data_IF_952918399337
#
_entry.id   IF_952918399337
#
_cell.length_a   1.000
_cell.length_b   1.000
_cell.length_c   1.000
_cell.angle_alpha   90.00
_cell.angle_beta   90.00
_cell.angle_gamma   90.00
#
_symmetry.space_group_name_H-M   'P 1'
#
loop_
_entity.id
_entity.type
_entity.pdbx_description
1 polymer ?
#
# COMPACT_ATOMS: atom_id res chain seq x y z
N UNK A 1 67.79 -22.29 -6.39
CA UNK A 1 68.55 -22.06 -4.82
C UNK A 1 67.34 -21.48 -3.56
N UNK A 2 67.47 -22.47 -2.71
CA UNK A 2 66.39 -22.37 -0.94
C UNK A 2 66.85 -21.03 -0.46
N UNK A 3 66.09 -20.56 0.21
CA UNK A 3 65.69 -19.89 1.62
C UNK A 3 64.38 -19.81 1.90
N UNK A 4 63.61 -20.43 2.40
CA UNK A 4 63.56 -20.21 3.81
C UNK A 4 63.08 -18.76 4.31
N UNK A 5 61.82 -18.70 4.86
CA UNK A 5 61.20 -18.80 6.49
C UNK A 5 61.38 -17.48 7.20
N UNK A 6 60.08 -16.55 7.37
CA UNK A 6 59.86 -17.52 8.63
C UNK A 6 58.03 -16.83 9.23
N UNK A 7 57.42 -17.67 9.69
CA UNK A 7 56.09 -18.20 10.00
C UNK A 7 56.09 -17.42 11.44
N UNK A 8 55.44 -16.29 11.78
CA UNK A 8 54.87 -16.23 13.51
C UNK A 8 53.37 -16.36 13.43
N UNK A 9 53.49 -17.52 14.17
CA UNK A 9 51.97 -18.39 14.93
C UNK A 9 51.76 -17.62 16.22
N UNK A 10 50.65 -16.62 16.33
CA UNK A 10 50.17 -17.02 17.73
C UNK A 10 49.50 -17.58 18.44
N UNK A 11 50.20 -18.45 19.50
CA UNK A 11 48.96 -19.55 19.65
C UNK A 11 48.88 -19.08 21.12
N UNK A 12 47.27 -18.36 21.54
CA UNK A 12 47.21 -18.53 22.79
C UNK A 12 46.00 -19.04 23.19
N UNK A 13 46.68 -20.15 23.86
CA UNK A 13 46.12 -21.31 25.03
C UNK A 13 45.43 -20.92 25.97
N UNK A 14 43.65 -21.59 25.84
CA UNK A 14 43.12 -21.79 27.22
C UNK A 14 42.33 -22.47 27.02
N UNK A 15 41.94 -23.48 26.94
CA UNK A 15 40.79 -24.37 26.97
C UNK A 15 40.55 -24.82 28.86
N UNK A 16 39.06 -24.53 29.04
CA UNK A 16 38.27 -25.80 29.84
C UNK A 16 37.18 -25.45 30.29
N UNK A 17 35.94 -25.91 29.78
CA UNK A 17 34.33 -25.67 30.04
C UNK A 17 34.05 -26.66 31.28
N UNK A 18 32.93 -26.86 32.27
CA UNK A 18 32.36 -27.57 31.63
C UNK A 18 30.65 -26.91 31.81
N UNK A 19 29.18 -27.54 31.38
CA UNK A 19 28.28 -27.00 30.78
C UNK A 19 27.35 -26.48 31.72
N UNK A 20 26.46 -26.12 31.39
CA UNK A 20 25.11 -25.94 31.69
C UNK A 20 24.13 -26.17 30.43
N UNK A 21 23.33 -27.08 30.22
CA UNK A 21 22.25 -27.18 29.17
C UNK A 21 21.26 -26.06 29.46
N UNK A 22 20.76 -24.82 28.27
CA UNK A 22 19.76 -24.55 28.20
C UNK A 22 19.79 -24.61 26.81
N UNK A 23 18.64 -25.63 25.81
CA UNK A 23 18.26 -25.37 25.12
C UNK A 23 17.13 -24.19 24.73
N UNK A 24 17.62 -23.03 23.39
CA UNK A 24 16.46 -22.54 22.89
C UNK A 24 16.24 -20.80 23.07
N UNK A 25 16.63 -20.44 22.35
CA UNK A 25 16.15 -19.07 21.83
C UNK A 25 17.06 -18.90 20.55
N UNK A 26 16.11 -18.92 19.18
CA UNK A 26 17.24 -18.38 18.32
C UNK A 26 16.85 -17.33 18.16
N UNK A 27 18.61 -16.81 17.20
CA UNK A 27 18.73 -15.27 16.56
C UNK A 27 17.78 -14.35 16.77
N UNK A 28 18.05 -13.01 17.47
CA UNK A 28 17.05 -12.29 16.98
C UNK A 28 17.49 -11.85 15.63
N UNK A 29 17.05 -11.94 14.60
CA UNK A 29 17.00 -11.77 13.45
C UNK A 29 16.62 -10.23 13.57
N UNK A 30 17.22 -9.33 12.52
CA UNK A 30 17.08 -7.60 12.62
C UNK A 30 15.58 -7.57 12.16
N UNK A 31 14.82 -6.98 12.78
CA UNK A 31 13.41 -7.08 11.86
C UNK A 31 13.77 -5.68 11.33
N UNK A 32 13.78 -5.71 10.30
CA UNK A 32 13.43 -4.86 9.29
C UNK A 32 13.04 -3.38 9.14
N UNK A 33 12.81 -2.26 9.42
CA UNK A 33 12.03 -1.07 10.01
C UNK A 33 10.86 -1.14 9.26
N UNK A 34 9.72 -1.82 10.26
CA UNK A 34 8.35 -1.72 9.96
C UNK A 34 7.69 -0.41 9.81
N UNK A 35 7.61 -0.90 8.76
CA UNK A 35 7.09 0.64 7.25
C UNK A 35 5.74 1.35 8.42
N UNK A 36 5.47 2.78 8.84
CA UNK A 36 4.63 3.00 9.57
C UNK A 36 3.27 2.91 9.01
N UNK A 37 2.25 2.15 9.58
CA UNK A 37 0.98 1.35 8.74
C UNK A 37 0.59 3.18 8.95
N UNK A 38 0.29 3.39 7.92
CA UNK A 38 -0.68 4.90 7.99
C UNK A 38 -2.13 4.70 8.51
N UNK A 39 -2.48 5.25 9.75
CA UNK A 39 -4.03 5.18 10.69
C UNK A 39 -4.74 4.59 9.60
N UNK A 40 -5.23 3.28 9.86
CA UNK A 40 -6.21 2.50 9.24
C UNK A 40 -7.41 2.35 10.16
N UNK A 41 -8.99 2.56 9.13
CA UNK A 41 -10.11 2.66 10.17
C UNK A 41 -9.91 1.26 11.09
N UNK A 42 -11.34 0.80 11.38
CA UNK A 42 -11.85 -0.14 11.90
C UNK A 42 -12.23 -1.07 10.70
N UNK A 43 -12.47 -0.36 9.91
CA UNK A 43 -12.69 -0.90 8.41
C UNK A 43 -11.50 -1.23 7.28
N UNK A 44 -10.54 -0.96 7.66
CA UNK A 44 -9.25 -1.38 7.08
C UNK A 44 -8.99 -0.04 5.97
N UNK A 45 -9.61 0.87 6.28
CA UNK A 45 -9.46 1.88 5.03
C UNK A 45 -8.38 2.74 5.44
N UNK A 46 -7.14 3.55 4.49
CA UNK A 46 -6.28 4.81 4.99
C UNK A 46 -7.67 6.00 5.05
N UNK A 47 -7.99 6.39 6.04
CA UNK A 47 -8.83 7.57 6.17
C UNK A 47 -8.51 8.70 5.43
N UNK A 48 -7.34 8.67 5.83
CA UNK A 48 -6.43 9.83 5.77
C UNK A 48 -6.16 10.63 4.13
N UNK A 49 -6.18 9.58 3.64
CA UNK A 49 -6.39 9.58 1.57
C UNK A 49 -7.86 9.79 1.48
N UNK A 50 -9.25 9.59 2.25
CA UNK A 50 -10.34 9.80 1.72
C UNK A 50 -11.24 10.78 2.46
N UNK A 51 -11.52 12.22 1.19
CA UNK A 51 -12.38 13.11 1.27
C UNK A 51 -13.87 12.84 1.45
N UNK A 52 -13.98 11.44 1.91
CA UNK A 52 -15.53 11.27 1.82
C UNK A 52 -15.40 10.09 2.74
N UNK A 53 -16.73 9.60 3.36
CA UNK A 53 -16.81 8.68 4.21
C UNK A 53 -18.04 7.61 3.25
N UNK A 54 -17.85 6.21 3.64
CA UNK A 54 -18.90 5.22 3.45
C UNK A 54 -20.42 5.50 3.26
N UNK A 55 -20.87 6.57 4.17
CA UNK A 55 -22.20 6.96 4.15
C UNK A 55 -22.84 7.84 2.95
N UNK A 56 -21.09 8.54 2.31
CA UNK A 56 -21.10 9.83 1.41
C UNK A 56 -20.67 8.98 0.05
N UNK A 57 -20.23 8.02 -0.06
CA UNK A 57 -19.35 7.71 -1.27
C UNK A 57 -20.29 6.68 -2.33
N UNK A 58 -21.85 7.25 -2.26
CA UNK A 58 -22.41 6.87 -2.96
C UNK A 58 -23.54 7.93 -3.66
N UNK A 59 -22.97 9.45 -3.50
CA UNK A 59 -23.57 10.42 -3.49
C UNK A 59 -23.01 11.20 -4.77
N UNK A 60 -22.66 10.50 -5.75
CA UNK A 60 -21.86 10.91 -6.56
C UNK A 60 -22.61 9.54 -7.89
N UNK A 61 -22.10 9.71 -9.32
CA UNK A 61 -22.10 9.14 -10.66
C UNK A 61 -21.53 7.80 -11.08
N UNK A 62 -21.04 6.73 -9.92
CA UNK A 62 -20.73 5.92 -9.67
C UNK A 62 -19.47 5.73 -9.46
N UNK A 63 -18.41 6.62 -9.34
CA UNK A 63 -17.04 6.58 -9.72
C UNK A 63 -16.50 7.27 -8.54
N UNK A 64 -15.24 6.85 -8.55
CA UNK A 64 -14.37 7.91 -7.41
C UNK A 64 -13.07 7.79 -7.99
N UNK A 65 -12.88 8.96 -7.90
CA UNK A 65 -11.61 9.23 -8.33
C UNK A 65 -10.55 9.22 -7.36
N UNK A 66 -9.05 9.25 -7.99
CA UNK A 66 -8.15 9.10 -6.97
C UNK A 66 -6.56 9.38 -7.98
N UNK A 67 -5.05 9.56 -7.61
CA UNK A 67 -3.94 9.93 -7.91
C UNK A 67 -3.32 8.71 -7.60
N UNK A 68 -2.14 8.33 -8.58
CA UNK A 68 -1.33 7.49 -8.56
C UNK A 68 -0.16 7.72 -8.74
N UNK A 69 1.06 7.75 -7.60
CA UNK A 69 2.27 8.23 -8.13
C UNK A 69 2.74 7.80 -9.76
N UNK A 70 2.95 8.58 -10.42
CA UNK A 70 3.75 8.02 -11.68
C UNK A 70 5.19 7.41 -11.95
N UNK A 71 5.68 7.89 -10.82
CA UNK A 71 7.29 6.85 -9.98
C UNK A 71 7.05 5.22 -9.85
N UNK A 72 5.39 4.89 -9.75
CA UNK A 72 5.02 3.90 -9.24
C UNK A 72 4.81 2.89 -10.60
N UNK A 73 5.05 3.77 -11.98
CA UNK A 73 4.66 2.74 -12.61
C UNK A 73 3.83 2.24 -13.37
N UNK A 74 3.82 0.31 -13.64
CA UNK A 74 3.45 -0.50 -14.26
C UNK A 74 2.99 -1.34 -13.36
N UNK A 75 3.42 -1.49 -12.32
CA UNK A 75 3.37 -2.41 -10.76
C UNK A 75 2.44 -1.75 -9.79
N UNK A 76 2.61 -0.49 -9.87
CA UNK A 76 1.37 0.45 -9.16
C UNK A 76 -0.22 -0.13 -10.16
N UNK A 77 0.36 0.67 -11.31
CA UNK A 77 -0.86 0.13 -12.41
C UNK A 77 -1.49 -1.36 -12.16
N UNK A 78 -0.65 -2.22 -12.04
CA UNK A 78 -1.03 -3.64 -11.96
C UNK A 78 -1.71 -4.07 -10.77
N UNK A 79 -1.28 -3.12 -9.52
CA UNK A 79 -1.91 -3.54 -8.21
C UNK A 79 -3.44 -2.93 -8.46
N UNK A 80 -3.53 -1.50 -9.02
CA UNK A 80 -4.72 -1.21 -8.60
C UNK A 80 -5.55 -1.86 -9.31
N UNK A 81 -5.36 -2.30 -10.53
CA UNK A 81 -6.19 -2.88 -11.63
C UNK A 81 -6.54 -4.42 -11.15
N UNK A 82 -5.53 -5.13 -10.53
CA UNK A 82 -5.46 -6.23 -9.62
C UNK A 82 -6.87 -6.30 -8.31
N UNK A 83 -7.06 -5.20 -8.11
CA UNK A 83 -8.08 -4.55 -6.99
C UNK A 83 -9.04 -4.18 -7.58
N UNK A 84 -9.07 -3.53 -8.32
CA UNK A 84 -10.31 -2.78 -9.15
C UNK A 84 -10.26 -2.95 -10.50
N UNK A 85 -10.78 -4.22 -11.24
CA UNK A 85 -10.26 -4.44 -12.71
C UNK A 85 -11.33 -3.83 -13.49
N UNK A 86 -12.42 -2.66 -13.22
CA UNK A 86 -12.80 -1.61 -13.40
C UNK A 86 -11.83 -0.39 -13.46
N UNK A 87 -11.04 -0.43 -12.64
CA UNK A 87 -10.12 0.87 -12.58
C UNK A 87 -9.72 1.62 -14.43
N UNK A 88 -10.15 2.89 -14.59
CA UNK A 88 -9.35 3.37 -16.10
C UNK A 88 -8.15 4.78 -15.17
N UNK A 89 -7.17 4.20 -15.71
CA UNK A 89 -6.10 5.23 -15.43
C UNK A 89 -5.40 6.49 -17.08
N UNK A 90 -5.45 7.37 -16.42
CA UNK A 90 -5.02 8.57 -17.57
C UNK A 90 -3.62 9.16 -16.95
N UNK A 91 -2.95 9.72 -18.16
CA UNK A 91 -1.89 10.39 -18.09
C UNK A 91 -1.96 11.84 -18.31
N UNK A 92 -3.36 12.01 -18.15
CA UNK A 92 -3.91 12.81 -18.52
C UNK A 92 -4.51 13.34 -16.86
N UNK A 93 -4.57 14.95 -16.57
CA UNK A 93 -5.23 14.98 -15.28
C UNK A 93 -7.12 15.38 -15.78
N UNK A 94 -7.60 14.60 -15.14
CA UNK A 94 -9.52 14.59 -15.19
C UNK A 94 -9.68 14.75 -13.63
N UNK A 95 -11.30 14.97 -14.12
CA UNK A 95 -12.07 14.89 -13.03
C UNK A 95 -12.02 16.19 -12.20
N UNK A 96 -11.85 15.74 -10.71
CA UNK A 96 -11.88 17.14 -9.34
C UNK A 96 -10.93 16.55 -8.46
N UNK A 97 -10.40 15.24 -8.61
CA UNK A 97 -8.65 14.41 -7.75
C UNK A 97 -8.33 15.58 -7.90
N UNK A 98 -8.04 16.40 -9.09
CA UNK A 98 -6.59 17.83 -8.76
C UNK A 98 -5.39 17.06 -9.37
N UNK A 99 -5.08 15.95 -9.46
CA UNK A 99 -3.87 15.11 -9.88
C UNK A 99 -2.71 16.18 -10.21
N UNK A 100 -1.21 16.29 -9.81
CA UNK A 100 -0.33 16.79 -10.53
C UNK A 100 0.27 16.62 -11.55
N UNK A 101 0.21 16.99 -12.68
CA UNK A 101 0.16 16.41 -13.99
C UNK A 101 1.35 15.80 -14.32
N UNK A 102 2.45 16.58 -13.39
CA UNK A 102 4.04 15.85 -13.79
C UNK A 102 4.53 15.11 -12.94
N UNK A 103 3.44 14.62 -11.97
CA UNK A 103 4.28 13.69 -10.74
C UNK A 103 3.08 12.49 -10.67
N UNK A 104 1.82 12.92 -11.38
CA UNK A 104 1.01 11.85 -10.69
C UNK A 104 -0.26 11.63 -12.40
N UNK A 105 -0.89 10.36 -11.91
CA UNK A 105 -1.96 9.95 -12.95
C UNK A 105 -3.31 9.70 -12.47
N UNK A 106 -4.24 10.26 -13.19
CA UNK A 106 -6.04 10.44 -12.98
C UNK A 106 -6.47 8.80 -12.84
N UNK A 107 -6.66 8.37 -11.68
CA UNK A 107 -7.70 6.96 -11.80
C UNK A 107 -8.71 6.93 -11.27
N UNK A 108 -9.75 6.46 -11.93
CA UNK A 108 -10.78 6.91 -11.96
C UNK A 108 -11.38 5.35 -11.68
N UNK A 109 -11.89 5.19 -10.64
CA UNK A 109 -12.88 3.65 -9.93
C UNK A 109 -14.58 3.71 -10.35
N UNK A 110 -14.51 3.17 -11.48
CA UNK A 110 -15.79 2.90 -11.70
C UNK A 110 -16.71 1.89 -11.26
N UNK A 111 -18.05 2.10 -10.69
CA UNK A 111 -18.90 0.87 -10.11
C UNK A 111 -20.49 0.96 -10.39
N UNK A 112 -20.91 -0.57 -10.45
CA UNK A 112 -22.44 -0.44 -10.96
C UNK A 112 -22.76 0.50 -9.51
N UNK A 113 -23.79 1.67 -9.43
CA UNK A 113 -24.47 1.86 -8.49
C UNK A 113 -25.44 0.65 -7.31
N UNK A 114 -26.29 0.00 -8.71
CA UNK A 114 -27.14 -0.89 -8.38
C UNK A 114 -26.85 -2.08 -7.38
N UNK A 115 -25.35 -2.28 -7.84
CA UNK A 115 -24.51 -3.00 -6.69
C UNK A 115 -23.92 -2.90 -5.72
N UNK A 116 -23.18 -1.71 -5.69
CA UNK A 116 -22.12 -1.29 -4.61
C UNK A 116 -23.50 -0.22 -3.50
N UNK A 117 -24.47 0.42 -4.11
CA UNK A 117 -24.97 1.35 -2.80
C UNK A 117 -26.49 0.17 -2.40
N UNK A 118 -26.42 1.11 -1.01
CA UNK A 118 -28.28 0.08 -0.61
C UNK A 118 -29.37 0.96 -1.60
N UNK A 119 -29.23 2.49 -1.72
CA UNK A 119 -29.90 2.98 -2.84
C UNK A 119 -29.19 4.26 -3.52
N UNK A 120 -29.79 4.95 -4.03
CA UNK A 120 -28.99 6.60 -4.78
C UNK A 120 -28.90 7.07 -3.60
N UNK A 121 -27.56 7.89 -3.80
CA UNK A 121 -27.73 8.77 -2.98
C UNK A 121 -27.43 8.57 -1.53
N UNK A 122 -26.77 6.92 -0.96
CA UNK A 122 -27.24 5.76 0.49
C UNK A 122 -25.81 5.69 0.71
N UNK A 123 -25.54 4.78 1.88
CA UNK A 123 -24.35 3.96 2.21
C UNK A 123 -24.28 3.09 0.90
N UNK A 124 -22.67 3.32 0.82
CA UNK A 124 -21.94 1.93 0.13
C UNK A 124 -22.17 0.64 0.61
N UNK A 125 -22.38 -0.29 0.29
CA UNK A 125 -22.14 -1.51 0.82
C UNK A 125 -20.96 -2.06 1.29
N UNK A 126 -20.95 -2.59 2.35
CA UNK A 126 -19.54 -3.24 3.04
C UNK A 126 -18.55 -3.75 1.59
N UNK A 127 -19.12 -4.78 1.00
CA UNK A 127 -18.23 -5.40 -0.23
C UNK A 127 -17.26 -4.13 -0.95
N UNK A 128 -18.45 -3.22 -1.72
CA UNK A 128 -18.03 -2.44 -2.41
C UNK A 128 -16.99 -1.40 -1.77
N UNK A 129 -17.26 -1.11 -0.28
CA UNK A 129 -16.36 -0.31 0.15
C UNK A 129 -15.08 -0.56 0.76
N UNK A 130 -15.13 -2.04 0.68
CA UNK A 130 -13.75 -3.17 1.33
C UNK A 130 -13.10 -2.68 -0.09
N UNK A 131 -13.12 -2.36 -1.38
CA UNK A 131 -12.24 -2.28 -3.01
C UNK A 131 -11.67 -0.85 -2.60
N UNK A 132 -12.64 0.35 -2.30
CA UNK A 132 -12.69 1.33 -1.46
C UNK A 132 -11.12 1.15 -0.62
N UNK A 133 -11.22 0.84 0.64
CA UNK A 133 -9.94 0.49 1.68
C UNK A 133 -9.53 -0.31 1.00
N UNK A 134 -9.09 -1.28 0.01
CA UNK A 134 -8.10 -1.81 -0.20
C UNK A 134 -7.79 -0.85 -0.89
N UNK A 135 -7.93 0.11 -1.97
CA UNK A 135 -7.15 0.95 -3.21
C UNK A 135 -6.36 1.98 -2.54
N UNK A 136 -7.07 2.69 -1.51
CA UNK A 136 -6.64 3.44 -0.29
C UNK A 136 -5.44 3.07 0.21
N UNK A 137 -5.53 1.58 1.22
CA UNK A 137 -4.22 1.19 1.32
C UNK A 137 -2.69 0.97 0.25
N UNK A 138 -2.98 0.61 -1.12
CA UNK A 138 -1.76 0.87 -2.02
C UNK A 138 -0.88 1.84 -1.88
N UNK A 139 0.03 1.77 -1.44
CA UNK A 139 0.94 2.81 -1.60
C UNK A 139 1.30 3.16 -2.87
N UNK A 140 1.64 4.92 -2.84
CA UNK A 140 1.45 5.29 -3.93
C UNK A 140 0.23 6.39 -4.24
N UNK A 141 -0.90 5.79 -4.06
CA UNK A 141 -2.06 6.36 -3.67
C UNK A 141 -2.18 7.51 -2.99
N UNK A 142 -3.20 8.50 -3.92
CA UNK A 142 -3.08 9.67 -2.50
C UNK A 142 -5.00 9.92 -2.95
N UNK A 143 -5.49 10.51 -2.07
CA UNK A 143 -6.86 11.48 -2.38
C UNK A 143 -7.94 10.86 -3.10
N UNK A 144 -8.51 10.16 -2.38
CA UNK A 144 -9.81 10.15 -2.94
C UNK A 144 -11.03 11.09 -2.79
N UNK A 145 -12.08 11.08 -3.95
CA UNK A 145 -13.01 11.79 -4.09
C UNK A 145 -14.51 11.33 -4.76
N UNK A 146 -15.42 11.75 -4.19
CA UNK A 146 -16.22 11.05 -5.31
C UNK A 146 -16.95 12.15 -6.40
N UNK A 147 -16.42 11.05 -7.33
CA UNK A 147 -17.21 12.09 -8.71
C UNK A 147 -18.35 12.06 -9.64
N UNK A 148 -18.53 13.25 -9.45
CA UNK A 148 -19.64 13.68 -10.09
C UNK A 148 -19.88 14.08 -11.78
N UNK A 149 -21.31 13.99 -12.90
CA UNK A 149 -20.76 14.34 -14.05
C UNK A 149 -21.30 15.88 -13.31
N UNK A 150 -20.56 16.31 -14.42
CA UNK A 150 -20.54 17.80 -15.09
C UNK A 150 -21.99 17.99 -16.20
#
# INVERSE_FOLDING_TARGET
>A
MRKLSVVLVVVVSGCFSPPDERPGAPAAAEALPTRPVTASTADGCVASKLQFTRAQACWNDGWIELCAERAGGTPLVNELRHIAPSIFISDAPMGRVGCNPTTELTAIYAFDRGQACEADGATMRPEAWETVCRLSAVEGTRIFVPGFGE
#
